data_IF_216564501278
#
_entry.id   IF_216564501278
#
_cell.length_a   1.000
_cell.length_b   1.000
_cell.length_c   1.000
_cell.angle_alpha   90.00
_cell.angle_beta   90.00
_cell.angle_gamma   90.00
#
_symmetry.space_group_name_H-M   'P 1'
#
loop_
_entity.id
_entity.type
_entity.pdbx_description
1 polymer ?
#
# COMPACT_ATOMS: atom_id res chain seq x y z
N UNK A 1 -31.63 -4.21 12.91
CA UNK A 1 -31.45 -5.61 12.95
C UNK A 1 -29.39 -6.21 12.21
N UNK A 2 -28.76 -7.62 12.46
CA UNK A 2 -27.71 -7.95 11.80
C UNK A 2 -28.25 -8.83 10.59
N UNK A 3 -27.76 -8.91 9.53
CA UNK A 3 -27.81 -9.17 8.34
C UNK A 3 -26.15 -10.43 8.48
N UNK A 4 -27.20 -11.94 8.36
CA UNK A 4 -25.67 -12.53 8.51
C UNK A 4 -26.10 -13.44 6.69
N UNK A 5 -24.95 -13.26 6.22
CA UNK A 5 -25.22 -13.99 4.67
C UNK A 5 -23.95 -14.96 4.59
N UNK A 6 -24.23 -15.31 3.30
CA UNK A 6 -22.89 -16.66 3.06
C UNK A 6 -22.27 -15.67 2.05
N UNK A 7 -23.06 -14.63 1.37
CA UNK A 7 -21.91 -14.03 0.26
C UNK A 7 -22.56 -12.91 0.29
N UNK A 8 -21.88 -11.48 -0.05
CA UNK A 8 -21.29 -10.40 0.18
C UNK A 8 -23.15 -10.01 -0.64
N UNK A 9 -23.57 -9.21 -0.21
CA UNK A 9 -24.72 -8.53 -1.32
C UNK A 9 -24.45 -8.33 -2.41
N UNK A 10 -25.26 -8.55 -3.61
CA UNK A 10 -24.94 -8.18 -4.59
C UNK A 10 -25.50 -6.68 -4.78
N UNK A 11 -25.01 -6.52 -6.23
CA UNK A 11 -25.28 -4.78 -6.66
C UNK A 11 -26.67 -5.28 -6.90
N UNK A 12 -27.73 -5.68 -7.03
CA UNK A 12 -29.55 -5.66 -7.04
C UNK A 12 -29.94 -5.39 -5.75
N UNK A 13 -29.22 -5.94 -4.78
CA UNK A 13 -29.78 -6.01 -3.51
C UNK A 13 -29.08 -4.47 -3.07
N UNK A 14 -28.22 -3.91 -3.28
CA UNK A 14 -27.94 -2.38 -3.26
C UNK A 14 -29.11 -1.74 -3.10
N UNK A 15 -29.84 -1.14 -3.68
CA UNK A 15 -30.90 -0.22 -3.68
C UNK A 15 -31.73 -0.49 -2.16
N UNK A 16 -32.19 -1.68 -2.04
CA UNK A 16 -32.96 -2.19 -1.26
C UNK A 16 -31.82 -2.29 0.53
N UNK A 17 -30.96 -2.56 0.57
CA UNK A 17 -30.01 -2.39 1.30
C UNK A 17 -29.21 -0.52 1.84
N UNK A 18 -29.71 0.18 0.92
CA UNK A 18 -29.78 1.53 1.37
C UNK A 18 -30.54 2.60 1.14
N UNK A 19 -31.99 1.87 0.74
CA UNK A 19 -33.41 2.51 1.14
C UNK A 19 -33.16 2.71 2.80
N UNK A 20 -34.00 4.07 3.05
CA UNK A 20 -34.03 5.23 4.33
C UNK A 20 -34.68 3.67 6.09
N UNK A 21 -35.39 2.84 5.15
CA UNK A 21 -36.18 2.26 5.66
C UNK A 21 -35.33 1.26 6.35
N UNK A 22 -34.18 0.13 5.68
CA UNK A 22 -33.53 -0.89 6.00
C UNK A 22 -32.07 -0.29 6.29
N UNK A 23 -31.76 0.86 6.06
CA UNK A 23 -30.31 1.71 6.58
C UNK A 23 -30.30 2.19 8.03
N UNK A 24 -31.57 2.71 7.92
CA UNK A 24 -31.85 3.14 9.65
C UNK A 24 -31.92 1.96 10.35
N UNK A 25 -32.50 0.28 10.27
CA UNK A 25 -32.44 -0.28 11.23
C UNK A 25 -31.16 -1.11 10.75
N UNK A 26 -30.51 -1.16 9.79
CA UNK A 26 -29.32 -1.92 9.87
C UNK A 26 -28.23 -1.62 10.73
N UNK A 27 -27.75 -2.83 11.66
CA UNK A 27 -26.85 -2.29 12.68
C UNK A 27 -25.26 -2.99 11.88
N UNK A 28 -25.18 -4.06 11.18
CA UNK A 28 -24.01 -4.54 10.41
C UNK A 28 -24.48 -5.48 9.84
N UNK A 29 -23.73 -6.34 8.69
CA UNK A 29 -23.41 -7.45 7.52
C UNK A 29 -21.80 -8.18 8.25
N UNK A 30 -22.60 -9.44 8.10
CA UNK A 30 -21.59 -10.84 8.55
C UNK A 30 -21.49 -11.27 6.94
N UNK A 31 -20.51 -11.65 6.41
CA UNK A 31 -20.62 -12.44 5.52
C UNK A 31 -19.13 -13.37 5.22
N UNK A 32 -19.10 -14.49 4.62
CA UNK A 32 -18.11 -15.34 4.17
C UNK A 32 -17.18 -15.33 2.57
N UNK A 33 -18.45 -15.30 2.02
CA UNK A 33 -17.32 -15.11 0.26
C UNK A 33 -18.03 -13.74 -0.38
N UNK A 34 -16.82 -13.20 -0.77
CA UNK A 34 -17.15 -11.87 -1.61
C UNK A 34 -18.41 -11.99 -2.55
N UNK A 35 -18.18 -12.76 -3.31
CA UNK A 35 -19.37 -13.61 -4.57
C UNK A 35 -19.97 -14.72 -4.24
N UNK A 36 -20.99 -14.87 -5.45
CA UNK A 36 -21.92 -15.97 -4.88
C UNK A 36 -21.05 -17.42 -5.67
N UNK A 37 -20.04 -17.28 -6.58
CA UNK A 37 -19.00 -18.80 -7.21
C UNK A 37 -18.25 -19.00 -6.05
N UNK A 38 -18.55 -18.54 -4.70
CA UNK A 38 -17.32 -18.50 -3.31
C UNK A 38 -15.74 -18.11 -4.07
N UNK A 39 -15.38 -16.93 -4.35
CA UNK A 39 -15.09 -16.37 -4.90
C UNK A 39 -14.27 -15.71 -3.64
N UNK A 40 -13.35 -15.32 -3.01
CA UNK A 40 -12.59 -14.54 -1.95
C UNK A 40 -11.64 -13.20 -2.62
N UNK A 41 -12.42 -12.64 -3.94
CA UNK A 41 -12.07 -11.43 -4.46
C UNK A 41 -13.47 -10.47 -4.97
N UNK A 42 -13.62 -9.44 -4.53
CA UNK A 42 -14.13 -8.37 -5.04
C UNK A 42 -14.19 -7.52 -6.16
N UNK A 43 -15.23 -8.00 -6.60
CA UNK A 43 -15.77 -6.70 -7.85
C UNK A 43 -15.31 -5.15 -7.61
N UNK A 44 -15.35 -4.29 -8.56
CA UNK A 44 -15.71 -2.62 -8.31
C UNK A 44 -16.79 -2.28 -8.03
N UNK A 45 -17.75 -3.53 -8.39
CA UNK A 45 -19.55 -2.86 -7.70
C UNK A 45 -19.38 -3.11 -6.14
N UNK A 46 -19.03 -4.48 -6.02
CA UNK A 46 -18.59 -4.82 -4.65
C UNK A 46 -17.91 -3.78 -3.74
N UNK A 47 -16.79 -3.60 -4.26
CA UNK A 47 -16.19 -2.11 -3.50
C UNK A 47 -16.87 -0.79 -2.97
N UNK A 48 -17.52 -0.78 -4.61
CA UNK A 48 -18.24 0.71 -4.30
C UNK A 48 -19.52 0.66 -3.31
N UNK A 49 -20.09 -0.97 -2.92
CA UNK A 49 -20.55 -1.10 -2.18
C UNK A 49 -20.83 -0.72 -0.52
N UNK A 50 -19.19 -1.22 -0.27
CA UNK A 50 -18.44 -1.42 0.89
C UNK A 50 -18.53 0.01 1.18
N UNK A 51 -17.40 1.10 -0.08
CA UNK A 51 -17.84 2.39 0.53
C UNK A 51 -19.38 2.90 0.68
N UNK A 52 -20.23 2.55 -0.16
CA UNK A 52 -21.54 3.42 0.24
C UNK A 52 -22.05 2.55 1.99
N UNK A 53 -22.00 1.77 1.85
CA UNK A 53 -21.91 0.95 3.39
C UNK A 53 -21.49 1.67 4.66
N UNK A 54 -19.93 1.68 4.80
CA UNK A 54 -19.46 2.86 5.49
C UNK A 54 -19.66 4.59 5.61
N UNK A 55 -20.51 4.63 4.46
CA UNK A 55 -20.65 6.40 4.31
C UNK A 55 -22.51 6.71 5.27
N UNK A 56 -22.43 5.22 5.54
CA UNK A 56 -24.16 5.13 6.04
C UNK A 56 -23.66 4.95 7.33
N UNK A 57 -22.61 4.61 7.73
CA UNK A 57 -22.48 4.07 9.32
C UNK A 57 -22.68 2.44 9.57
N UNK A 58 -23.06 1.70 8.85
CA UNK A 58 -23.21 0.07 8.31
C UNK A 58 -22.08 -0.24 8.18
N UNK A 59 -21.69 -1.16 9.75
CA UNK A 59 -20.38 -2.11 9.48
C UNK A 59 -20.44 -3.45 9.04
N UNK A 60 -19.17 -3.06 7.81
CA UNK A 60 -19.25 -4.72 7.45
C UNK A 60 -18.14 -5.45 7.62
N UNK A 61 -18.52 -6.96 8.22
CA UNK A 61 -17.82 -7.93 8.32
C UNK A 61 -17.30 -9.21 7.93
N UNK A 62 -16.26 -9.34 7.65
CA UNK A 62 -15.86 -10.59 6.43
C UNK A 62 -15.66 -12.03 7.87
N UNK A 63 -16.23 -12.56 7.62
CA UNK A 63 -15.96 -13.99 8.58
C UNK A 63 -14.76 -14.75 7.51
N UNK A 64 -13.62 -14.33 7.80
CA UNK A 64 -12.34 -15.27 6.86
C UNK A 64 -11.88 -16.34 7.08
N UNK A 65 -12.26 -16.82 5.94
CA UNK A 65 -11.35 -18.47 6.25
C UNK A 65 -9.83 -18.93 6.49
N UNK A 66 -9.33 -17.94 5.13
CA UNK A 66 -8.25 -17.98 5.53
C UNK A 66 -7.26 -17.58 6.67
N UNK A 67 -7.69 -16.59 7.09
CA UNK A 67 -7.12 -15.97 8.65
C UNK A 67 -7.52 -16.70 9.48
N UNK A 68 -8.88 -17.40 9.58
CA UNK A 68 -9.96 -18.22 11.04
C UNK A 68 -9.81 -16.68 11.06
N UNK A 69 -10.38 -15.46 10.66
CA UNK A 69 -10.82 -14.29 11.71
C UNK A 69 -12.03 -13.79 11.19
N UNK A 70 -12.32 -12.65 12.15
CA UNK A 70 -13.38 -11.44 11.71
C UNK A 70 -12.72 -10.30 12.21
N UNK A 71 -12.87 -10.08 10.63
CA UNK A 71 -12.49 -8.94 9.72
C UNK A 71 -13.89 -7.70 9.45
N UNK A 72 -13.46 -6.84 9.91
CA UNK A 72 -14.20 -5.42 9.73
C UNK A 72 -13.78 -4.11 8.62
N UNK A 73 -14.90 -4.05 7.50
CA UNK A 73 -14.20 -2.91 7.10
C UNK A 73 -13.68 -1.79 7.50
N UNK A 74 -12.96 -1.18 6.92
CA UNK A 74 -12.20 0.12 7.59
C UNK A 74 -11.98 0.90 6.52
N UNK A 75 -12.18 2.23 6.38
CA UNK A 75 -11.62 3.26 5.14
C UNK A 75 -11.18 4.85 6.72
N UNK A 76 -9.90 4.87 5.93
CA UNK A 76 -9.04 6.00 6.76
C UNK A 76 -9.69 7.36 6.34
N UNK A 77 -9.65 8.73 7.16
CA UNK A 77 -10.09 9.81 6.40
C UNK A 77 -9.65 10.32 5.56
N UNK A 78 -10.11 10.63 4.71
CA UNK A 78 -9.61 11.13 3.29
C UNK A 78 -9.22 10.21 2.34
N UNK A 79 -9.38 8.61 2.05
CA UNK A 79 -9.59 7.41 1.70
C UNK A 79 -10.43 7.55 0.84
N UNK A 80 -10.25 7.26 -0.74
CA UNK A 80 -11.29 6.89 -1.38
C UNK A 80 -11.59 5.25 -1.14
N UNK A 81 -10.83 4.30 -0.45
CA UNK A 81 -11.10 3.23 -0.43
C UNK A 81 -11.01 2.70 0.95
N UNK A 82 -11.11 1.58 1.37
CA UNK A 82 -10.58 0.73 2.55
C UNK A 82 -10.28 -0.49 2.57
N UNK A 83 -9.77 -1.26 3.57
CA UNK A 83 -9.74 -2.42 3.71
C UNK A 83 -9.97 -3.47 5.43
N UNK A 84 -10.16 -4.64 4.69
CA UNK A 84 -10.81 -5.54 5.94
C UNK A 84 -9.77 -5.62 7.26
N UNK A 85 -10.06 -5.36 8.22
CA UNK A 85 -8.74 -5.16 9.20
C UNK A 85 -9.38 -6.44 10.43
N UNK A 86 -8.55 -6.80 11.14
CA UNK A 86 -9.06 -7.78 12.32
C UNK A 86 -9.58 -6.90 13.47
N UNK A 87 -11.29 -7.54 13.71
CA UNK A 87 -12.23 -6.57 14.82
C UNK A 87 -11.11 -5.66 15.99
N UNK A 88 -10.26 -6.29 16.35
CA UNK A 88 -9.51 -6.54 17.57
C UNK A 88 -8.26 -5.19 16.93
N UNK A 89 -8.10 -4.86 15.81
CA UNK A 89 -7.04 -4.32 15.42
C UNK A 89 -7.45 -3.02 14.71
N UNK A 90 -9.07 -2.51 14.36
CA UNK A 90 -9.69 -1.74 14.14
C UNK A 90 -8.95 -0.45 14.24
N UNK A 91 -9.00 0.18 15.64
CA UNK A 91 -8.37 1.67 16.06
C UNK A 91 -7.00 1.43 16.02
N UNK A 92 -5.98 0.10 15.84
CA UNK A 92 -4.78 0.40 15.50
C UNK A 92 -4.69 0.61 14.12
N UNK A 93 -5.41 0.48 13.38
CA UNK A 93 -5.16 0.80 11.57
C UNK A 93 -5.71 2.24 11.14
N UNK A 94 -6.74 2.38 12.14
CA UNK A 94 -7.39 3.86 11.87
C UNK A 94 -6.02 5.19 12.27
N UNK A 95 -5.39 4.48 13.21
CA UNK A 95 -4.66 5.63 13.98
C UNK A 95 -3.02 5.14 12.96
N UNK A 96 -2.89 4.25 12.41
CA UNK A 96 -1.50 3.71 11.96
C UNK A 96 -0.82 4.95 10.84
N UNK A 97 0.70 5.19 10.76
CA UNK A 97 1.22 5.16 9.53
C UNK A 97 1.51 4.26 8.68
N UNK A 98 1.23 4.43 7.24
CA UNK A 98 0.97 3.22 6.51
C UNK A 98 2.24 3.16 5.54
N UNK A 99 3.45 2.49 5.64
CA UNK A 99 3.97 1.84 4.95
C UNK A 99 4.08 1.02 3.32
N UNK A 100 4.34 0.87 2.67
CA UNK A 100 4.21 -0.31 1.30
C UNK A 100 5.93 -0.96 1.09
N UNK A 101 5.26 -2.05 0.61
CA UNK A 101 6.30 -2.14 0.07
C UNK A 101 6.19 -3.23 -1.74
N UNK A 102 7.07 -2.66 -2.41
CA UNK A 102 6.40 -2.81 -3.92
C UNK A 102 7.82 -3.78 -4.18
N UNK A 103 7.96 -4.38 -4.66
CA UNK A 103 8.57 -5.52 -5.38
C UNK A 103 8.92 -6.95 -6.64
N UNK A 104 9.39 -7.65 -6.80
CA UNK A 104 9.08 -9.03 -7.22
C UNK A 104 8.95 -10.11 -6.32
N UNK A 105 8.33 -11.29 -6.83
CA UNK A 105 7.93 -12.18 -6.38
C UNK A 105 9.31 -13.57 -6.33
N UNK A 106 10.44 -13.09 -7.20
CA UNK A 106 11.62 -13.52 -7.26
C UNK A 106 12.91 -12.89 -7.19
N UNK A 107 12.60 -12.17 -6.20
CA UNK A 107 13.80 -11.09 -5.03
C UNK A 107 14.63 -12.46 -4.34
N UNK A 108 16.06 -11.97 -5.37
CA UNK A 108 17.27 -12.46 -4.37
C UNK A 108 18.53 -11.56 -3.35
N UNK A 109 18.78 -11.91 -2.30
CA UNK A 109 19.65 -11.21 -1.56
C UNK A 109 19.37 -10.50 -0.10
N UNK A 110 19.96 -9.81 0.43
CA UNK A 110 20.02 -9.36 1.43
C UNK A 110 18.84 -8.44 1.73
N UNK A 111 18.12 -8.10 1.01
CA UNK A 111 16.64 -7.55 1.28
C UNK A 111 15.71 -7.05 2.54
N UNK A 112 16.11 -8.60 3.54
CA UNK A 112 15.37 -9.32 4.79
C UNK A 112 15.46 -8.52 5.60
N UNK A 113 17.27 -8.07 5.60
CA UNK A 113 18.02 -7.71 7.00
C UNK A 113 18.03 -6.50 6.70
N UNK A 114 18.19 -6.07 5.38
CA UNK A 114 17.97 -3.97 5.38
C UNK A 114 16.59 -3.74 5.79
N UNK A 115 15.46 -4.12 5.64
CA UNK A 115 13.87 -3.83 5.78
C UNK A 115 13.82 -4.38 6.67
N UNK A 116 14.39 -5.11 8.17
CA UNK A 116 14.14 -5.76 9.10
C UNK A 116 14.80 -4.43 9.99
N UNK A 117 16.21 -3.99 9.15
CA UNK A 117 17.11 -2.89 9.76
C UNK A 117 15.78 -1.70 10.06
N UNK A 118 15.61 -1.16 8.71
CA UNK A 118 14.68 -0.24 8.28
C UNK A 118 13.56 0.11 9.63
N UNK A 119 12.90 -0.87 9.46
CA UNK A 119 11.77 -0.71 9.97
C UNK A 119 11.93 -0.74 11.71
N UNK A 120 12.82 -1.47 12.16
CA UNK A 120 13.27 -1.52 13.65
C UNK A 120 13.83 0.11 13.88
N UNK A 121 14.68 0.64 12.74
CA UNK A 121 15.28 2.14 12.98
C UNK A 121 13.94 3.11 12.96
N UNK A 122 12.55 3.25 12.16
CA UNK A 122 11.82 3.61 12.37
C UNK A 122 11.12 3.65 13.48
N UNK A 123 10.89 2.57 13.95
CA UNK A 123 10.04 2.19 15.52
C UNK A 123 11.43 3.00 16.59
N UNK A 124 12.47 3.18 16.44
CA UNK A 124 13.01 4.00 17.58
C UNK A 124 13.27 5.19 17.08
N UNK A 125 13.11 5.66 15.84
CA UNK A 125 12.97 7.40 15.43
C UNK A 125 11.99 7.74 16.15
N UNK A 126 10.80 7.51 16.01
CA UNK A 126 9.33 7.60 16.22
C UNK A 126 9.50 8.19 17.48
N UNK A 127 9.77 7.06 18.32
CA UNK A 127 10.07 7.82 19.93
C UNK A 127 10.81 9.36 20.17
N UNK A 128 11.22 9.82 19.37
CA UNK A 128 12.13 11.27 19.64
C UNK A 128 10.93 12.18 18.03
N UNK A 129 10.35 11.83 17.59
CA UNK A 129 9.68 12.18 16.43
C UNK A 129 8.06 12.98 17.42
N UNK A 130 8.02 14.28 16.74
CA UNK A 130 6.65 15.00 17.02
C UNK A 130 6.27 15.66 15.25
N UNK A 131 5.53 14.83 14.71
CA UNK A 131 5.60 14.75 13.78
C UNK A 131 3.64 14.19 12.98
N UNK A 132 2.85 14.93 12.60
CA UNK A 132 1.37 14.20 12.26
C UNK A 132 1.43 12.93 11.70
N UNK A 133 2.45 12.86 10.95
CA UNK A 133 2.35 11.27 10.55
C UNK A 133 3.50 10.48 11.25
N UNK A 134 3.80 10.80 12.30
CA UNK A 134 5.04 9.80 12.71
C UNK A 134 5.21 10.36 14.58
N UNK A 135 4.31 10.26 15.44
CA UNK A 135 5.09 10.56 16.75
C UNK A 135 5.07 8.81 17.56
N UNK A 136 5.71 8.88 18.68
CA UNK A 136 5.85 8.16 19.57
C UNK A 136 4.42 7.07 20.02
N UNK A 137 3.61 7.88 20.09
CA UNK A 137 2.42 7.04 19.97
C UNK A 137 1.56 6.34 18.61
N UNK A 138 2.13 6.48 17.36
CA UNK A 138 1.61 6.21 16.25
C UNK A 138 2.12 4.62 15.78
N UNK A 139 1.03 3.55 15.71
CA UNK A 139 1.01 2.58 15.12
C UNK A 139 1.74 2.55 13.94
N UNK A 140 2.17 1.84 13.80
CA UNK A 140 2.64 1.58 11.75
C UNK A 140 1.77 0.38 11.40
N UNK A 141 1.59 0.22 10.21
CA UNK A 141 0.88 -0.84 9.26
C UNK A 141 1.89 -0.53 7.98
N UNK A 142 1.66 -2.26 7.80
CA UNK A 142 2.86 -2.28 6.44
C UNK A 142 1.67 -2.66 5.47
N UNK A 143 2.00 -2.53 4.09
CA UNK A 143 0.88 -2.95 2.86
C UNK A 143 1.81 -3.53 2.03
N UNK A 144 1.80 -4.44 1.36
CA UNK A 144 2.14 -5.33 0.51
C UNK A 144 0.83 -5.76 -0.47
N UNK A 145 1.44 -6.15 -1.79
CA UNK A 145 0.78 -7.32 -2.51
C UNK A 145 -0.10 -8.57 -2.33
N UNK A 146 0.33 -9.07 -0.85
CA UNK A 146 0.22 -10.12 -0.25
C UNK A 146 1.01 -11.74 -0.56
N UNK A 147 1.43 -11.48 -1.89
CA UNK A 147 1.79 -12.74 -2.11
C UNK A 147 3.34 -12.99 -2.22
N UNK A 148 4.27 -14.46 -2.59
CA UNK A 148 5.37 -14.68 -2.02
C UNK A 148 6.48 -13.64 -2.58
N UNK A 149 7.67 -13.74 -2.34
CA UNK A 149 9.34 -12.91 -2.49
C UNK A 149 8.78 -12.23 -1.42
N UNK A 150 9.37 -10.66 -2.15
CA UNK A 150 9.63 -9.21 -1.88
C UNK A 150 8.33 -8.73 -0.66
N UNK A 151 7.02 -9.15 -1.37
CA UNK A 151 5.79 -9.32 -0.53
C UNK A 151 5.59 -10.23 1.03
N UNK A 152 5.81 -11.24 0.95
CA UNK A 152 6.40 -11.97 1.71
C UNK A 152 6.99 -11.69 2.65
N UNK A 153 8.31 -11.09 2.68
CA UNK A 153 9.48 -10.78 3.31
C UNK A 153 9.27 -9.50 4.54
N UNK A 154 8.65 -8.69 3.37
CA UNK A 154 7.75 -7.29 3.93
C UNK A 154 6.49 -8.01 5.31
N UNK A 155 5.00 -8.33 4.86
CA UNK A 155 4.31 -9.20 5.69
C UNK A 155 5.06 -9.95 7.13
N UNK A 156 6.02 -10.41 6.88
CA UNK A 156 6.85 -11.28 7.99
C UNK A 156 7.39 -10.57 8.95
N UNK A 157 8.08 -9.89 7.83
CA UNK A 157 9.31 -8.54 9.05
C UNK A 157 7.62 -7.83 9.63
N UNK A 158 7.12 -7.55 9.36
CA UNK A 158 6.12 -6.39 9.81
C UNK A 158 5.54 -7.01 10.79
N UNK A 159 5.09 -9.31 11.11
CA UNK A 159 4.26 -9.16 12.21
C UNK A 159 5.45 -9.46 13.26
N UNK A 160 7.03 -10.27 12.80
CA UNK A 160 7.81 -10.06 14.02
C UNK A 160 8.39 -8.79 14.73
N UNK A 161 8.04 -7.27 13.89
CA UNK A 161 8.20 -6.39 14.69
C UNK A 161 6.75 -5.83 15.22
N UNK A 162 5.52 -6.44 15.23
CA UNK A 162 4.28 -5.89 15.99
C UNK A 162 4.04 -5.00 14.99
N UNK A 163 4.40 -5.09 13.94
CA UNK A 163 3.35 -3.94 12.80
C UNK A 163 2.54 -4.53 12.11
N UNK A 164 1.52 -3.85 12.08
CA UNK A 164 0.19 -4.94 11.32
C UNK A 164 0.13 -5.05 9.66
N UNK A 165 0.27 -6.22 9.50
CA UNK A 165 0.39 -6.94 8.18
C UNK A 165 -0.46 -6.69 7.30
N UNK A 166 -0.76 -5.67 6.40
CA UNK A 166 -1.84 -5.94 5.28
C UNK A 166 -1.41 -6.36 4.29
N UNK A 167 -2.28 -6.42 3.07
CA UNK A 167 -2.24 -6.57 1.98
C UNK A 167 -2.87 -6.19 0.76
N UNK A 168 -2.99 -5.99 -0.27
CA UNK A 168 -4.02 -5.77 -1.29
C UNK A 168 -3.69 -7.04 -2.23
N UNK A 169 -4.78 -7.61 -2.61
CA UNK A 169 -4.32 -9.18 -2.87
C UNK A 169 -4.98 -8.97 -4.82
N UNK A 170 -4.51 -9.23 -5.63
CA UNK A 170 -5.25 -9.72 -6.82
C UNK A 170 -5.21 -10.92 -7.42
N UNK A 171 -6.48 -10.99 -7.85
CA UNK A 171 -6.49 -12.47 -8.29
C UNK A 171 -5.86 -12.78 -9.80
N UNK A 172 -4.66 -13.82 -9.73
CA UNK A 172 -4.14 -14.02 -10.86
C UNK A 172 -4.60 -15.81 -11.70
N UNK A 173 -5.32 -16.31 -10.87
CA UNK A 173 -5.96 -17.77 -11.23
C UNK A 173 -6.26 -17.94 -12.57
N UNK A 174 -6.62 -17.03 -13.24
CA UNK A 174 -6.94 -17.16 -14.77
C UNK A 174 -5.83 -17.61 -15.61
N UNK A 175 -6.37 -18.86 -16.19
CA UNK A 175 -5.95 -19.74 -17.47
C UNK A 175 -4.23 -19.49 -17.66
N UNK A 176 -3.18 -19.79 -16.79
CA UNK A 176 -1.84 -19.63 -16.94
C UNK A 176 -0.80 -20.37 -16.06
N UNK A 177 -0.97 -21.52 -16.03
CA UNK A 177 -0.42 -22.32 -14.62
C UNK A 177 0.85 -21.96 -14.37
N UNK A 178 1.93 -20.57 -14.56
CA UNK A 178 2.76 -20.38 -14.37
C UNK A 178 2.67 -18.91 -13.57
N UNK A 179 1.81 -18.72 -13.87
CA UNK A 179 0.96 -17.24 -12.83
C UNK A 179 0.32 -17.41 -11.60
N UNK A 180 -0.04 -18.35 -11.53
CA UNK A 180 -0.66 -18.94 -10.17
C UNK A 180 0.18 -19.24 -9.31
N UNK A 181 1.63 -20.08 -8.98
CA UNK A 181 2.39 -19.66 -8.15
C UNK A 181 2.50 -18.34 -7.70
N UNK A 182 2.74 -17.17 -8.05
CA UNK A 182 2.88 -16.18 -8.03
C UNK A 182 1.95 -15.37 -7.18
N UNK A 183 0.78 -16.06 -6.87
CA UNK A 183 -0.42 -15.18 -6.20
C UNK A 183 -0.60 -15.83 -5.43
N UNK A 184 -0.35 -16.90 -4.41
CA UNK A 184 -0.72 -17.49 -3.45
C UNK A 184 -0.80 -16.28 -2.42
N UNK A 185 -2.15 -16.17 -1.50
CA UNK A 185 -1.47 -15.20 -0.09
C UNK A 185 -0.95 -15.81 0.60
N UNK A 186 0.17 -15.17 1.02
CA UNK A 186 1.20 -15.18 1.88
C UNK A 186 1.08 -15.43 3.34
N UNK A 187 0.89 -16.52 4.46
CA UNK A 187 0.79 -16.62 5.59
C UNK A 187 0.90 -15.81 6.80
N UNK A 188 1.33 -14.53 6.53
CA UNK A 188 1.58 -13.36 7.53
C UNK A 188 1.09 -12.02 7.58
N UNK A 189 0.15 -12.26 6.45
CA UNK A 189 -1.14 -11.19 5.98
C UNK A 189 -2.38 -11.28 7.25
N UNK A 190 -1.99 -10.58 7.67
CA UNK A 190 -3.32 -10.44 8.99
C UNK A 190 -4.73 -9.53 8.08
N UNK A 191 -4.53 -8.31 7.93
CA UNK A 191 -5.75 -7.41 6.78
C UNK A 191 -5.39 -7.12 5.54
N UNK A 192 -6.64 -7.41 4.87
CA UNK A 192 -6.75 -7.66 3.71
C UNK A 192 -7.87 -6.94 2.65
N UNK A 193 -7.16 -6.40 1.44
CA UNK A 193 -8.46 -6.15 0.34
C UNK A 193 -8.02 -6.83 -0.68
N UNK A 194 -8.85 -7.85 -1.39
CA UNK A 194 -9.19 -8.29 -2.34
C UNK A 194 -9.50 -8.07 -3.91
N UNK A 195 -8.94 -8.37 -4.80
CA UNK A 195 -9.12 -7.74 -6.26
C UNK A 195 -9.25 -8.74 -7.74
N UNK A 196 -10.37 -9.06 -7.90
CA UNK A 196 -10.18 -9.40 -9.42
C UNK A 196 -9.12 -8.70 -10.46
N UNK A 197 -8.90 -9.90 -10.51
CA UNK A 197 -7.39 -9.91 -12.32
C UNK A 197 -8.15 -8.46 -13.33
N UNK A 198 -9.02 -8.32 -13.30
CA UNK A 198 -9.30 -7.47 -14.20
C UNK A 198 -9.91 -6.01 -13.95
N UNK A 199 -9.20 -6.01 -12.38
CA UNK A 199 -9.67 -4.55 -11.66
C UNK A 199 -8.07 -4.40 -11.12
N UNK A 200 -7.48 -4.83 -11.82
CA UNK A 200 -5.58 -4.43 -11.36
C UNK A 200 -5.21 -3.15 -11.53
N UNK A 201 -5.65 -2.21 -12.34
CA UNK A 201 -5.66 -0.94 -12.38
C UNK A 201 -6.05 -0.55 -10.91
N UNK A 202 -7.19 -0.44 -10.43
CA UNK A 202 -7.81 0.11 -9.51
C UNK A 202 -7.25 -0.50 -8.23
N UNK A 203 -6.77 -1.68 -8.11
CA UNK A 203 -5.81 -1.86 -6.94
C UNK A 203 -4.66 -1.47 -7.01
N UNK A 204 -4.11 -1.11 -7.91
CA UNK A 204 -2.98 -0.22 -7.78
C UNK A 204 -3.04 1.01 -7.23
N UNK A 205 -4.24 1.67 -7.59
CA UNK A 205 -5.13 3.00 -7.57
C UNK A 205 -5.53 3.40 -6.06
N UNK A 206 -5.60 1.85 -5.48
CA UNK A 206 -5.98 1.87 -4.03
C UNK A 206 -5.23 1.05 -2.90
N UNK A 207 -3.79 1.15 -3.50
CA UNK A 207 -2.61 1.07 -2.04
C UNK A 207 -2.54 3.00 -2.02
N UNK A 208 -3.03 2.78 -0.20
CA UNK A 208 -3.36 3.98 0.35
C UNK A 208 -1.84 4.15 1.03
N UNK A 209 -0.75 4.70 0.47
CA UNK A 209 1.07 4.56 1.46
C UNK A 209 0.96 5.88 1.64
N UNK A 210 1.35 5.95 3.09
CA UNK A 210 2.48 7.58 3.16
C UNK A 210 3.37 7.05 3.03
N UNK A 211 4.52 6.05 2.54
CA UNK A 211 5.82 6.05 2.38
C UNK A 211 5.93 4.74 1.83
N UNK A 212 5.79 4.98 0.64
CA UNK A 212 6.19 3.67 -0.02
C UNK A 212 8.34 3.37 -0.35
N UNK A 213 8.19 2.09 -0.10
CA UNK A 213 9.58 1.50 -0.34
C UNK A 213 9.98 0.47 -1.81
N UNK A 214 10.39 1.23 -2.58
CA UNK A 214 10.64 0.02 -3.82
C UNK A 214 11.83 -1.15 -3.38
N UNK A 215 11.65 -2.10 -4.11
CA UNK A 215 12.77 -3.08 -4.44
C UNK A 215 12.64 -3.49 -5.80
N UNK A 216 13.69 -3.70 -6.21
CA UNK A 216 13.91 -3.85 -8.01
C UNK A 216 13.13 -4.76 -8.20
N UNK A 217 12.79 -5.24 -9.47
CA UNK A 217 11.59 -5.44 -9.65
C UNK A 217 11.19 -5.64 -11.19
N UNK A 218 10.01 -6.38 -11.71
CA UNK A 218 9.87 -6.16 -12.96
C UNK A 218 8.92 -5.41 -13.45
N UNK A 219 8.09 -6.21 -14.59
CA UNK A 219 7.40 -4.66 -15.40
C UNK A 219 5.84 -4.14 -14.41
N UNK A 220 5.60 -5.47 -13.42
CA UNK A 220 4.87 -4.68 -12.23
C UNK A 220 5.29 -3.59 -10.98
N UNK A 221 6.59 -3.63 -10.71
CA UNK A 221 7.48 -2.92 -10.13
C UNK A 221 7.32 -1.42 -10.73
N UNK A 222 7.89 -1.27 -12.43
CA UNK A 222 7.69 -0.39 -13.10
C UNK A 222 6.63 0.19 -13.20
N UNK A 223 5.42 -0.49 -13.59
CA UNK A 223 3.82 -0.02 -13.22
C UNK A 223 3.64 0.84 -12.17
N UNK A 224 3.96 0.02 -10.48
CA UNK A 224 3.92 0.91 -9.52
C UNK A 224 4.70 2.27 -9.33
N UNK A 225 6.19 2.42 -10.06
CA UNK A 225 6.48 3.28 -9.83
C UNK A 225 6.00 4.66 -10.63
N UNK A 226 6.19 3.99 -11.84
CA UNK A 226 4.97 4.98 -12.56
C UNK A 226 3.59 5.40 -12.32
N UNK A 227 2.89 4.63 -11.50
CA UNK A 227 1.95 5.52 -10.98
C UNK A 227 2.09 6.48 -9.51
N UNK A 228 3.46 5.85 -8.82
CA UNK A 228 3.51 6.95 -7.52
C UNK A 228 4.02 8.43 -8.36
N UNK A 229 4.92 8.18 -9.27
CA UNK A 229 5.08 9.50 -10.28
C UNK A 229 4.00 9.79 -10.34
N UNK A 230 2.53 9.94 -10.93
CA UNK A 230 1.54 9.97 -11.70
C UNK A 230 0.72 10.93 -10.59
N UNK A 231 0.61 10.24 -9.16
CA UNK A 231 0.07 10.72 -7.99
C UNK A 231 0.66 11.62 -7.63
N UNK A 232 1.90 11.77 -7.29
CA UNK A 232 2.84 13.14 -7.13
C UNK A 232 2.67 13.93 -7.95
N UNK A 233 2.81 13.88 -8.95
CA UNK A 233 2.64 14.85 -10.10
C UNK A 233 1.21 15.55 -10.13
N UNK A 234 0.17 15.19 -9.89
CA UNK A 234 -1.02 15.39 -9.87
C UNK A 234 -1.66 15.91 -8.52
N UNK A 235 -1.15 15.94 -7.54
CA UNK A 235 -0.99 15.94 -6.42
C UNK A 235 -2.31 15.34 -5.37
N UNK A 236 -2.35 13.90 -5.97
CA UNK A 236 -3.45 13.02 -5.60
C UNK A 236 -2.83 12.49 -3.99
N UNK A 237 -1.18 12.07 -3.47
CA UNK A 237 -0.68 11.95 -2.61
C UNK A 237 0.35 13.53 -2.08
N UNK A 238 0.32 13.61 -0.66
CA UNK A 238 2.04 14.29 -0.44
C UNK A 238 2.90 14.06 -1.07
N UNK A 239 3.57 15.04 -0.97
CA UNK A 239 5.36 14.47 -1.31
C UNK A 239 5.92 14.35 -0.40
N UNK A 240 5.78 13.11 0.25
CA UNK A 240 6.19 11.77 0.93
C UNK A 240 7.55 11.54 0.61
N UNK A 241 8.79 10.81 1.02
CA UNK A 241 9.95 10.58 0.44
C UNK A 241 9.52 9.13 0.24
N UNK A 242 9.90 8.73 -1.33
CA UNK A 242 9.99 6.85 -1.40
C UNK A 242 11.10 6.80 -1.36
N UNK A 243 11.41 5.43 -1.03
CA UNK A 243 12.63 4.87 -1.17
C UNK A 243 12.97 3.76 -2.48
N UNK A 244 13.94 3.77 -2.98
CA UNK A 244 14.43 3.03 -3.98
C UNK A 244 15.74 1.92 -3.34
N UNK A 245 14.99 0.61 -2.93
CA UNK A 245 16.21 -0.09 -2.26
C UNK A 245 16.96 -1.00 -3.36
N UNK A 246 18.14 -0.43 -2.91
CA UNK A 246 19.35 -1.49 -3.85
C UNK A 246 20.69 -0.76 -4.67
N UNK A 247 20.99 -1.86 -5.73
CA UNK A 247 22.07 -0.77 -6.45
C UNK A 247 21.64 0.34 -7.26
N UNK A 248 22.67 1.26 -7.11
CA UNK A 248 22.13 2.59 -7.89
C UNK A 248 21.76 2.30 -9.23
N UNK A 249 22.78 1.73 -9.82
CA UNK A 249 23.14 1.13 -11.49
C UNK A 249 21.85 0.40 -11.98
N UNK A 250 21.21 -0.19 -10.96
CA UNK A 250 20.01 -0.91 -11.50
C UNK A 250 18.96 0.13 -11.48
N UNK A 251 18.97 1.16 -10.57
CA UNK A 251 17.47 1.92 -10.52
C UNK A 251 18.28 3.49 -12.00
N UNK A 252 18.66 3.67 -11.99
CA UNK A 252 19.85 4.22 -13.27
C UNK A 252 19.14 3.67 -14.75
N UNK A 253 19.60 2.96 -14.70
CA UNK A 253 19.18 2.15 -15.89
C UNK A 253 17.28 1.35 -16.21
N UNK A 254 16.39 1.53 -14.91
CA UNK A 254 15.67 1.91 -14.95
C UNK A 254 14.43 3.36 -15.54
N UNK A 255 15.39 4.51 -15.16
CA UNK A 255 14.87 5.80 -14.40
C UNK A 255 15.04 6.93 -15.55
N UNK A 256 16.65 6.90 -15.18
CA UNK A 256 17.34 7.94 -15.83
C UNK A 256 17.20 7.79 -17.13
N UNK A 257 17.54 6.99 -17.93
CA UNK A 257 17.18 7.19 -19.18
C UNK A 257 15.77 8.04 -20.02
N UNK A 258 14.79 6.84 -19.01
CA UNK A 258 13.28 7.66 -19.17
C UNK A 258 13.56 9.20 -19.14
N UNK A 259 13.88 9.86 -17.95
CA UNK A 259 13.50 10.83 -17.22
C UNK A 259 14.14 11.85 -17.95
N UNK A 260 15.55 11.10 -18.87
CA UNK A 260 16.36 12.43 -19.65
C UNK A 260 15.79 12.32 -20.92
N UNK A 261 15.23 11.38 -21.46
CA UNK A 261 14.10 11.79 -22.31
C UNK A 261 13.06 12.76 -22.63
N UNK A 262 12.56 12.44 -21.13
CA UNK A 262 11.40 13.25 -20.57
C UNK A 262 11.51 15.15 -20.92
N UNK A 263 13.13 15.29 -20.26
CA UNK A 263 13.44 16.42 -20.26
C UNK A 263 13.70 17.12 -21.47
N UNK A 264 14.45 16.50 -21.88
CA UNK A 264 15.08 16.65 -23.65
C UNK A 264 13.40 17.22 -24.15
N UNK A 265 12.67 16.72 -24.39
CA UNK A 265 11.45 16.50 -25.14
C UNK A 265 10.51 17.47 -24.55
N UNK A 266 10.58 18.12 -23.52
CA UNK A 266 9.65 18.78 -22.97
C UNK A 266 8.61 17.90 -22.23
N UNK A 267 8.51 17.11 -22.02
CA UNK A 267 7.13 16.42 -21.82
C UNK A 267 6.73 16.00 -20.38
N UNK A 268 7.84 16.42 -19.46
CA UNK A 268 7.74 16.50 -18.16
C UNK A 268 7.59 17.63 -17.49
N UNK A 269 7.53 19.01 -18.12
CA UNK A 269 7.86 20.34 -18.21
C UNK A 269 6.95 20.69 -17.09
N UNK A 270 7.39 21.22 -16.12
CA UNK A 270 6.77 22.15 -14.61
C UNK A 270 6.20 20.67 -13.44
N UNK A 271 7.29 19.38 -13.80
CA UNK A 271 6.83 18.65 -12.80
C UNK A 271 8.48 17.43 -12.99
N UNK A 272 9.39 18.09 -13.04
CA UNK A 272 10.71 17.86 -12.55
C UNK A 272 10.72 17.53 -11.46
N UNK A 273 10.08 18.25 -10.46
CA UNK A 273 10.83 18.34 -9.21
C UNK A 273 10.24 16.96 -8.73
N UNK A 274 9.25 16.37 -9.16
CA UNK A 274 8.93 14.70 -8.96
C UNK A 274 9.90 14.14 -8.63
N UNK A 275 10.82 13.99 -8.89
CA UNK A 275 12.13 13.75 -9.28
C UNK A 275 12.85 13.50 -7.80
N UNK A 276 12.70 14.84 -6.99
CA UNK A 276 13.03 14.91 -5.72
C UNK A 276 12.30 14.13 -4.43
N UNK A 277 11.67 13.84 -4.56
CA UNK A 277 10.52 12.28 -4.22
C UNK A 277 10.88 11.19 -4.20
N UNK A 278 12.23 10.41 -4.91
CA UNK A 278 12.55 9.38 -5.01
C UNK A 278 14.03 9.30 -4.55
N UNK A 279 14.27 8.72 -3.57
CA UNK A 279 15.24 8.61 -2.96
C UNK A 279 16.20 7.13 -2.84
N UNK A 280 17.44 6.58 -3.80
CA UNK A 280 18.26 5.23 -3.95
C UNK A 280 19.39 5.61 -2.53
N UNK A 281 18.64 4.09 -2.01
CA UNK A 281 19.21 3.67 -0.74
C UNK A 281 20.17 2.54 -0.95
N UNK A 282 21.57 2.01 -0.17
CA UNK A 282 21.89 1.08 -0.31
C UNK A 282 21.81 0.01 1.03
N UNK A 283 21.34 0.77 1.83
CA UNK A 283 21.28 0.41 3.45
C UNK A 283 20.76 1.19 4.24
N UNK A 284 20.42 0.30 5.48
CA UNK A 284 19.11 0.76 6.25
C UNK A 284 19.46 2.18 7.27
N UNK A 285 20.65 2.44 7.21
CA UNK A 285 21.10 3.95 7.78
C UNK A 285 20.92 5.46 6.51
N UNK A 286 20.58 5.07 5.68
CA UNK A 286 20.46 5.62 3.89
C UNK A 286 19.02 5.71 4.01
N UNK A 287 18.10 5.49 4.55
CA UNK A 287 16.97 5.19 4.59
C UNK A 287 16.13 5.72 5.84
N UNK A 288 16.84 5.66 7.23
CA UNK A 288 16.91 6.48 8.36
C UNK A 288 16.83 7.82 7.83
N UNK A 289 18.20 8.22 7.51
CA UNK A 289 18.50 9.51 7.03
C UNK A 289 17.68 9.88 6.49
N UNK A 290 17.08 9.34 5.61
CA UNK A 290 16.07 10.54 4.42
C UNK A 290 14.26 10.70 5.14
N UNK A 291 14.02 9.46 6.11
CA UNK A 291 13.06 9.46 6.92
C UNK A 291 13.09 10.27 7.91
N UNK A 292 14.25 10.79 8.90
CA UNK A 292 14.98 11.63 10.25
C UNK A 292 14.67 12.95 9.49
N UNK A 293 15.17 13.27 8.18
CA UNK A 293 15.01 14.46 7.57
C UNK A 293 13.92 14.97 7.16
N UNK A 294 13.06 14.10 6.62
CA UNK A 294 11.49 14.56 6.45
C UNK A 294 10.80 14.61 7.92
N UNK A 295 11.14 14.06 9.02
CA UNK A 295 9.97 14.80 9.62
C UNK A 295 10.31 15.54 10.85
N UNK A 296 11.69 15.83 10.29
CA UNK A 296 12.14 17.39 10.97
C UNK A 296 12.08 18.07 10.16
N UNK A 297 11.23 18.03 8.82
CA UNK A 297 11.21 19.22 7.79
C UNK A 297 12.13 19.69 7.34
N UNK A 298 13.68 18.85 7.13
CA UNK A 298 14.70 19.47 6.74
C UNK A 298 15.10 19.01 5.15
N UNK A 299 14.07 17.70 4.85
CA UNK A 299 13.97 16.57 3.51
C UNK A 299 13.91 18.06 2.14
N UNK A 300 14.81 17.98 1.38
CA UNK A 300 14.11 19.36 0.47
C UNK A 300 13.28 18.56 -0.74
N UNK A 301 12.03 18.31 -0.37
CA UNK A 301 11.03 17.61 -1.26
C UNK A 301 9.81 18.05 -1.30
N UNK A 302 9.49 17.81 -2.94
CA UNK A 302 8.37 18.93 -3.47
C UNK A 302 8.41 19.44 -4.42
N UNK A 303 7.46 20.15 -4.85
CA UNK A 303 7.55 21.82 -6.07
C UNK A 303 8.68 22.58 -5.36
N UNK A 304 9.01 23.08 -4.37
CA UNK A 304 9.63 24.30 -4.15
C UNK A 304 11.12 23.93 -4.00
N UNK A 305 11.42 22.61 -4.37
CA UNK A 305 12.70 22.35 -4.56
C UNK A 305 13.38 22.00 -5.69
N UNK A 306 14.33 21.68 -6.58
CA UNK A 306 14.89 21.51 -7.79
C UNK A 306 15.16 20.18 -7.75
N UNK A 307 15.05 20.02 -9.00
CA UNK A 307 14.88 18.30 -9.95
C UNK A 307 15.90 17.61 -9.30
N UNK A 308 16.50 16.68 -9.56
CA UNK A 308 17.36 15.46 -9.51
C UNK A 308 18.09 15.37 -10.72
N UNK A 309 19.04 15.40 -11.43
CA UNK A 309 19.58 15.10 -13.00
C UNK A 309 19.11 13.27 -13.05
N UNK A 310 19.31 12.61 -12.20
CA UNK A 310 19.04 10.94 -12.18
C UNK A 310 17.48 10.88 -12.41
N UNK A 311 16.69 11.58 -11.96
CA UNK A 311 15.73 11.28 -11.79
C UNK A 311 15.03 10.60 -10.71
N UNK A 312 16.05 10.46 -9.84
CA UNK A 312 15.68 10.88 -8.43
C UNK A 312 17.28 11.08 -7.39
N UNK A 313 17.50 10.83 -5.99
CA UNK A 313 18.37 11.01 -5.12
C UNK A 313 19.21 9.95 -4.92
N UNK A 314 20.56 10.64 -5.14
CA UNK A 314 21.57 9.26 -4.60
C UNK A 314 21.80 9.58 -3.61
N UNK A 315 21.56 9.16 -2.42
CA UNK A 315 21.62 9.28 -0.69
C UNK A 315 22.91 9.14 -0.49
N UNK A 316 23.13 8.24 -0.86
CA UNK A 316 24.99 7.84 -0.64
C UNK A 316 25.95 9.84 -0.95
N UNK A 317 25.72 9.94 -2.66
CA UNK A 317 26.13 11.13 -2.31
C UNK A 317 25.58 12.47 -1.94
N UNK A 318 24.51 12.75 -1.27
CA UNK A 318 23.91 13.87 -1.44
C UNK A 318 23.75 13.73 0.59
N UNK A 319 23.76 13.09 1.42
CA UNK A 319 23.79 13.26 2.91
C UNK A 319 24.90 12.57 3.52
N UNK A 320 25.50 11.60 3.29
CA UNK A 320 26.73 11.09 3.30
C UNK A 320 28.28 11.41 2.84
#
# INVERSE_FOLDING_TARGET
GVLFTRYFPSPIMKRMLLSVDVARCLKGIYFQYPSFSSDEFFSNEDRALLNDLHKFAIPVFWVDKTTQTILQYCQKPNRETGIFVPVNETDRYMKSTVFGVYGSNLLSGHFDEHLKALLKGILELQKNIDHPLLHKDTPLALVTGGGPGAMETGNRIAKELGILSCANIADFRTNQSSVVNEQKQNPFVEAKMTYRNKELVERQAEFNLDFPIFVTGGIGTDFEYCLEEVRRKVGSVAATPILLCGPIDDWKSKITGRFECNLRNGTIKGSEWVSNCFYCIQNAEHGLKVYEKYFHNDLPIGKEYPMHELGFVDVQKTFF
#
